data_IF_990540298064
#
_entry.id   IF_990540298064
#
_cell.length_a   1.000
_cell.length_b   1.000
_cell.length_c   1.000
_cell.angle_alpha   90.00
_cell.angle_beta   90.00
_cell.angle_gamma   90.00
#
_symmetry.space_group_name_H-M   'P 1'
#
loop_
_entity.id
_entity.type
_entity.pdbx_description
1 polymer ?
#
# COMPACT_ATOMS: atom_id res chain seq x y z
N UNK A 1 12.96 6.38 1.15
CA UNK A 1 14.23 6.72 1.79
C UNK A 1 15.10 7.61 1.17
N UNK A 2 15.74 8.52 1.87
CA UNK A 2 17.09 9.32 1.41
C UNK A 2 18.23 8.80 0.14
N UNK A 3 18.10 7.21 1.40
CA UNK A 3 19.15 6.48 0.62
C UNK A 3 18.70 6.07 -0.62
N UNK A 4 17.49 6.31 -0.97
CA UNK A 4 16.47 5.68 -2.81
C UNK A 4 16.45 4.35 -2.23
N UNK A 5 16.30 3.96 -1.00
CA UNK A 5 15.61 2.59 -1.10
C UNK A 5 14.16 2.81 -0.69
N UNK A 6 13.66 2.07 -1.98
CA UNK A 6 12.07 1.99 -1.77
C UNK A 6 11.82 0.85 -1.86
N UNK A 7 10.04 0.37 -1.29
CA UNK A 7 9.51 -0.56 -1.14
C UNK A 7 8.08 -0.51 -1.75
N UNK A 8 7.65 -1.64 -2.43
CA UNK A 8 6.36 -1.17 -2.97
C UNK A 8 5.51 -2.55 -2.48
N UNK A 9 4.20 -2.50 -2.18
CA UNK A 9 3.20 -3.52 -1.96
C UNK A 9 2.38 -3.54 -2.93
N UNK A 10 1.82 -4.47 -3.45
CA UNK A 10 1.11 -4.12 -4.94
C UNK A 10 -0.34 -4.92 -4.69
N UNK A 11 -1.52 -4.29 -4.78
CA UNK A 11 -2.81 -4.65 -4.51
C UNK A 11 -3.68 -4.12 -5.17
N UNK A 12 -4.53 -5.18 -5.78
CA UNK A 12 -5.29 -5.12 -6.60
C UNK A 12 -6.75 -5.00 -5.77
N UNK A 13 -7.52 -3.89 -6.15
CA UNK A 13 -8.99 -3.86 -5.07
C UNK A 13 -10.21 -4.74 -5.91
N UNK A 14 -10.47 -5.40 -5.14
CA UNK A 14 -11.88 -6.34 -5.85
C UNK A 14 -12.96 -6.02 -4.97
N UNK A 15 -13.52 -5.35 -3.92
CA UNK A 15 -14.77 -5.00 -3.59
C UNK A 15 -14.23 -3.43 -3.06
N UNK A 16 -14.99 -2.62 -3.22
CA UNK A 16 -14.86 -0.57 -2.86
C UNK A 16 -16.05 -0.69 -1.87
N UNK A 17 -15.63 0.39 -0.78
CA UNK A 17 -16.96 0.85 -0.17
C UNK A 17 -17.26 2.02 -1.78
N UNK A 18 -18.49 2.46 -0.88
CA UNK A 18 -19.43 3.62 -2.08
C UNK A 18 -18.32 5.23 -1.75
N UNK A 19 -17.58 5.24 -0.19
CA UNK A 19 -16.40 6.26 -0.50
C UNK A 19 -15.02 5.91 -0.62
N UNK A 20 -14.87 4.81 -1.86
CA UNK A 20 -13.91 4.22 -2.42
C UNK A 20 -12.79 4.05 -2.02
N UNK A 21 -13.03 3.10 -0.40
CA UNK A 21 -12.08 2.64 0.52
C UNK A 21 -12.33 0.93 0.39
N UNK A 22 -11.04 0.49 0.31
CA UNK A 22 -11.03 -0.98 -0.10
C UNK A 22 -11.60 -1.80 0.44
N UNK A 23 -12.37 -3.02 0.31
CA UNK A 23 -13.07 -3.75 1.15
C UNK A 23 -12.59 -5.29 1.14
N UNK A 24 -11.94 -5.61 0.13
CA UNK A 24 -10.88 -6.60 -0.49
C UNK A 24 -9.83 -6.47 -1.09
N UNK A 25 -8.73 -7.25 -1.02
CA UNK A 25 -7.85 -7.07 -2.19
C UNK A 25 -7.31 -8.39 -2.39
N UNK A 26 -6.25 -7.99 -3.63
CA UNK A 26 -5.98 -9.32 -3.79
C UNK A 26 -4.11 -8.46 -3.72
N UNK A 27 -3.87 -8.97 -2.74
CA UNK A 27 -1.68 -8.92 -2.69
C UNK A 27 -1.06 -9.82 -3.76
N UNK A 28 -0.16 -9.29 -4.43
CA UNK A 28 0.52 -10.10 -5.41
C UNK A 28 1.23 -9.23 -5.90
N UNK A 29 2.71 -10.13 -6.53
CA UNK A 29 3.85 -9.41 -7.66
C UNK A 29 3.55 -9.36 -9.06
N UNK A 30 3.95 -8.01 -9.18
CA UNK A 30 4.52 -7.55 -10.74
C UNK A 30 5.79 -6.85 -10.67
N UNK A 31 6.49 -7.25 -11.22
CA UNK A 31 7.91 -6.25 -11.58
C UNK A 31 8.00 -5.48 -12.55
N UNK A 32 7.02 -5.21 -13.29
CA UNK A 32 6.22 -3.99 -14.53
C UNK A 32 5.90 -3.16 -13.45
N UNK A 33 5.48 -3.09 -13.37
CA UNK A 33 4.40 -2.31 -11.93
C UNK A 33 5.30 -2.00 -11.01
N UNK A 34 5.90 -3.20 -9.93
CA UNK A 34 7.09 -2.48 -9.06
C UNK A 34 8.00 -1.82 -9.47
N UNK A 35 8.40 -1.68 -10.47
CA UNK A 35 9.75 -0.77 -11.22
C UNK A 35 9.35 0.32 -11.44
N UNK A 36 7.78 0.51 -11.68
CA UNK A 36 7.32 1.84 -11.97
C UNK A 36 7.06 2.87 -11.32
N UNK A 37 6.56 2.14 -9.99
CA UNK A 37 6.20 2.54 -8.97
C UNK A 37 7.36 3.32 -8.37
N UNK A 38 8.42 2.33 -8.13
CA UNK A 38 10.18 2.83 -7.49
C UNK A 38 10.62 3.82 -8.40
N UNK A 39 10.20 3.55 -9.70
CA UNK A 39 11.02 5.18 -10.88
C UNK A 39 10.08 6.43 -10.38
N UNK A 40 8.71 6.04 -10.03
CA UNK A 40 7.94 6.90 -9.83
C UNK A 40 8.86 7.50 -8.67
N UNK A 41 8.66 6.84 -7.49
CA UNK A 41 8.78 7.49 -6.49
C UNK A 41 10.37 8.20 -6.41
N UNK A 42 11.49 7.51 -6.86
CA UNK A 42 12.60 7.85 -7.26
C UNK A 42 12.39 9.40 -7.77
N UNK A 43 12.08 9.63 -8.78
CA UNK A 43 11.79 11.02 -9.84
C UNK A 43 10.92 11.64 -8.76
N UNK A 44 10.21 11.70 -8.11
CA UNK A 44 9.64 12.89 -7.19
C UNK A 44 10.24 12.63 -5.79
N UNK A 45 10.88 12.32 -5.73
CA UNK A 45 11.63 12.68 -4.50
C UNK A 45 10.79 12.04 -3.16
N UNK A 46 10.64 11.12 -2.93
CA UNK A 46 9.63 10.87 -2.35
C UNK A 46 10.15 10.30 -0.86
N UNK A 47 9.82 11.06 0.13
CA UNK A 47 10.14 10.49 1.42
C UNK A 47 8.61 10.12 2.22
N UNK A 48 9.42 9.18 2.98
CA UNK A 48 8.00 8.68 3.63
C UNK A 48 7.26 7.23 3.11
N UNK A 49 6.18 7.06 3.64
CA UNK A 49 4.79 6.85 2.69
C UNK A 49 3.81 7.25 1.84
N UNK A 50 3.14 6.90 0.65
CA UNK A 50 2.60 7.64 -0.28
C UNK A 50 1.34 6.52 -0.49
N UNK A 51 0.42 6.69 -1.26
CA UNK A 51 -0.38 5.63 -1.81
C UNK A 51 -0.45 6.44 -3.15
N UNK A 52 0.19 5.01 -3.89
CA UNK A 52 -0.05 5.02 -5.80
C UNK A 52 -1.14 4.45 -6.57
N UNK A 53 -2.28 4.93 -7.11
CA UNK A 53 -3.12 4.53 -7.54
C UNK A 53 -2.69 4.51 -9.32
N UNK A 54 -3.17 3.05 -10.16
CA UNK A 54 -2.98 2.87 -11.49
C UNK A 54 -4.48 2.37 -11.74
N UNK A 55 -4.54 2.08 -13.01
CA UNK A 55 -5.81 1.85 -13.89
C UNK A 55 -4.80 0.80 -14.39
N UNK A 56 -5.23 -0.48 -14.51
CA UNK A 56 -4.81 -1.94 -15.66
C UNK A 56 -5.94 -2.27 -16.27
N UNK A 57 -5.12 -2.21 -18.13
CA UNK A 57 -6.34 -2.29 -18.74
C UNK A 57 -6.26 -4.11 -18.65
N UNK A 58 -7.33 -4.55 -19.94
CA UNK A 58 -7.41 -5.93 -20.33
C UNK A 58 -5.82 -6.39 -21.11
N UNK A 59 -4.70 -5.34 -21.45
CA UNK A 59 -3.46 -5.58 -21.96
C UNK A 59 -2.51 -5.56 -21.27
N UNK A 60 -2.63 -5.64 -20.04
CA UNK A 60 -1.56 -5.63 -19.25
C UNK A 60 -0.82 -4.64 -18.85
N UNK A 61 -1.28 -3.04 -19.56
CA UNK A 61 -0.75 -2.01 -19.12
C UNK A 61 -1.08 -1.39 -18.22
N UNK A 62 -0.60 -0.42 -17.37
CA UNK A 62 -1.28 0.37 -16.40
C UNK A 62 -0.97 1.51 -16.46
N UNK A 63 -1.95 2.41 -16.13
CA UNK A 63 -2.35 3.69 -16.24
C UNK A 63 -1.90 4.79 -14.51
N UNK A 64 -1.23 5.63 -14.36
CA UNK A 64 -0.79 6.33 -13.51
C UNK A 64 -2.26 7.27 -13.17
N UNK A 65 -2.99 6.99 -11.86
CA UNK A 65 -4.05 8.05 -11.86
C UNK A 65 -3.72 8.84 -10.99
N UNK A 66 -3.23 8.21 -10.24
CA UNK A 66 -2.61 9.89 -9.00
C UNK A 66 -1.78 9.23 -7.93
N UNK A 67 -1.07 9.97 -7.30
CA UNK A 67 -0.26 10.09 -6.02
C UNK A 67 -0.68 10.46 -4.71
N UNK A 68 -1.22 10.06 -3.91
CA UNK A 68 -1.60 10.41 -2.67
C UNK A 68 -0.42 10.67 -1.31
N UNK A 69 -0.02 11.94 -0.73
CA UNK A 69 1.39 12.00 0.20
C UNK A 69 0.81 11.28 1.82
N UNK A 70 0.15 9.97 1.62
CA UNK A 70 -0.78 9.53 2.90
C UNK A 70 -0.58 8.35 3.22
N UNK A 71 -0.77 7.46 3.88
CA UNK A 71 -1.35 5.91 3.92
C UNK A 71 -2.85 6.37 3.42
N UNK A 72 -2.54 4.70 2.83
CA UNK A 72 -3.81 4.72 2.38
C UNK A 72 -4.52 3.93 3.08
N UNK A 73 -6.48 4.14 2.78
CA UNK A 73 -7.05 3.46 3.89
C UNK A 73 -7.02 1.76 4.29
N UNK A 74 -6.05 1.34 2.87
CA UNK A 74 -5.61 0.00 2.89
C UNK A 74 -4.26 -0.71 3.33
N UNK A 75 -3.68 0.08 4.60
CA UNK A 75 -2.13 0.55 4.66
C UNK A 75 -1.93 -1.41 5.34
N UNK A 76 -3.30 -1.49 6.04
CA UNK A 76 -3.48 -2.45 7.15
C UNK A 76 -2.85 -3.46 6.43
N UNK A 77 -3.79 -3.41 5.49
CA UNK A 77 -3.18 -4.84 4.22
C UNK A 77 -2.29 -5.19 3.99
N UNK A 78 -1.50 -4.04 3.57
CA UNK A 78 0.11 -4.41 3.27
C UNK A 78 0.82 -4.50 4.60
N UNK A 79 0.63 -4.41 5.88
CA UNK A 79 1.04 -5.05 6.64
C UNK A 79 0.79 -6.46 6.74
N UNK A 80 -0.61 -6.90 6.53
CA UNK A 80 -0.50 -7.80 6.72
C UNK A 80 0.16 -8.96 5.93
N UNK A 81 0.48 -8.45 4.75
CA UNK A 81 1.62 -9.08 4.02
C UNK A 81 2.69 -8.83 4.01
N UNK A 82 2.93 -8.28 5.06
CA UNK A 82 4.52 -8.71 5.64
C UNK A 82 5.23 -7.68 5.63
N UNK A 83 4.23 -5.92 4.96
CA UNK A 83 5.47 -4.71 5.34
C UNK A 83 5.23 -3.88 6.36
N UNK A 84 5.22 -3.27 7.32
CA UNK A 84 5.16 -2.33 8.17
C UNK A 84 5.26 -0.88 7.78
N UNK A 85 4.62 -0.36 6.56
CA UNK A 85 4.56 0.54 6.31
C UNK A 85 4.30 1.78 7.63
N UNK A 86 4.17 2.00 8.65
CA UNK A 86 3.72 2.78 9.58
C UNK A 86 5.54 2.78 10.39
N UNK A 87 6.08 1.99 10.46
CA UNK A 87 7.54 1.74 11.08
C UNK A 87 8.65 2.20 10.02
N UNK A 88 8.75 1.91 8.76
CA UNK A 88 9.46 2.36 7.69
C UNK A 88 9.23 3.58 7.54
N UNK A 89 7.87 4.27 7.29
CA UNK A 89 7.20 6.11 7.07
C UNK A 89 8.40 7.07 8.54
N UNK A 90 8.26 6.32 9.79
CA UNK A 90 9.39 6.74 10.73
C UNK A 90 10.73 6.79 10.44
N UNK A 91 11.25 5.98 10.50
CA UNK A 91 12.55 5.93 9.80
C UNK A 91 12.75 6.36 8.88
N UNK A 92 12.02 6.59 7.71
CA UNK A 92 12.61 7.38 6.64
C UNK A 92 12.45 8.89 6.88
N UNK A 93 12.17 9.10 8.06
CA UNK A 93 11.51 10.88 8.39
C UNK A 93 13.01 11.22 9.33
N UNK A 94 13.10 9.89 10.25
CA UNK A 94 14.50 9.90 11.37
C UNK A 94 15.78 9.93 10.43
N UNK A 95 15.77 10.15 9.28
CA UNK A 95 16.91 10.06 7.98
C UNK A 95 17.71 8.50 8.32
N UNK A 96 16.83 7.71 8.41
CA UNK A 96 17.11 5.85 8.65
C UNK A 96 16.89 5.31 7.34
N UNK A 97 17.38 4.12 7.12
CA UNK A 97 17.11 3.25 6.00
C UNK A 97 16.20 2.54 6.38
N UNK A 98 15.24 2.55 5.36
CA UNK A 98 13.99 1.22 5.67
C UNK A 98 14.30 0.10 5.43
N UNK A 99 13.64 -0.53 5.66
CA UNK A 99 13.48 -2.51 5.86
C UNK A 99 12.94 -2.99 4.27
N UNK A 100 13.73 -3.71 3.73
CA UNK A 100 13.42 -4.12 2.65
C UNK A 100 11.90 -5.20 2.49
N UNK A 101 11.33 -5.61 1.64
CA UNK A 101 10.51 -6.28 1.88
C UNK A 101 10.74 -7.45 0.59
N UNK A 102 10.37 -8.77 1.17
CA UNK A 102 10.84 -10.24 0.38
C UNK A 102 9.07 -10.23 0.66
N UNK A 103 8.25 -10.37 -0.70
CA UNK A 103 7.26 -10.56 -0.86
C UNK A 103 6.95 -12.52 -1.04
N UNK A 104 6.44 -13.08 -0.28
CA UNK A 104 6.27 -14.00 0.04
C UNK A 104 5.31 -14.72 -0.72
N UNK A 105 3.73 -14.66 -1.13
CA UNK A 105 2.71 -15.40 -1.65
C UNK A 105 1.65 -14.27 -1.79
N UNK A 106 1.08 -14.55 -2.99
CA UNK A 106 0.21 -13.80 -3.47
C UNK A 106 -1.56 -14.32 -2.58
N UNK A 107 -2.04 -13.20 -1.97
CA UNK A 107 -3.18 -13.56 -1.00
C UNK A 107 -4.11 -12.95 -1.18
N UNK A 108 -5.75 -12.84 -0.83
CA UNK A 108 -6.54 -12.48 -0.62
C UNK A 108 -7.07 -11.77 0.34
N UNK A 109 -7.23 -10.58 1.43
CA UNK A 109 -7.56 -9.93 2.10
C UNK A 109 -8.71 -9.69 1.88
N UNK A 110 -9.51 -9.62 3.29
CA UNK A 110 -10.86 -8.54 3.25
C UNK A 110 -10.93 -8.14 4.69
N UNK A 111 -11.38 -7.29 5.01
CA UNK A 111 -12.26 -6.42 5.92
C UNK A 111 -13.29 -7.09 6.27
N UNK A 112 -13.80 -7.56 7.84
CA UNK A 112 -14.86 -7.62 8.12
C UNK A 112 -15.50 -6.26 9.03
N UNK A 113 -16.69 -5.93 9.17
CA UNK A 113 -17.48 -5.49 10.43
C UNK A 113 -18.01 -5.94 11.53
N UNK A 114 -17.43 -5.95 12.62
CA UNK A 114 -18.02 -6.26 13.93
C UNK A 114 -18.83 -5.36 14.74
N UNK A 115 -19.79 -5.95 15.56
CA UNK A 115 -20.35 -5.11 16.23
C UNK A 115 -19.69 -5.23 17.99
N UNK A 116 -19.72 -4.45 18.20
CA UNK A 116 -19.53 -4.68 19.82
C UNK A 116 -20.19 -3.36 21.20
N UNK A 117 -19.80 -3.61 21.63
CA UNK A 117 -20.41 -2.85 23.11
C UNK A 117 -19.64 -1.97 23.54
N UNK A 118 -20.06 -0.47 23.30
CA UNK A 118 -18.76 0.63 23.69
C UNK A 118 -19.18 1.24 24.68
N UNK A 119 -20.48 0.83 25.35
CA UNK A 119 -21.13 1.10 26.49
C UNK A 119 -22.07 0.82 27.07
N UNK A 120 -21.90 0.08 28.94
CA UNK A 120 -23.22 -0.40 29.69
C UNK A 120 -23.37 0.53 30.68
N UNK A 121 -25.13 0.62 30.80
CA UNK A 121 -25.54 1.75 31.41
C UNK A 121 -26.24 0.13 33.00
N UNK A 122 -25.47 0.82 34.27
CA UNK A 122 -26.44 0.33 34.73
C UNK A 122 -28.07 0.73 35.66
#
# INVERSE_FOLDING_TARGET
DKYKNSVAVLRKELIRTKNGAGLSVYVYEDKKLEKTVKHIADKLDVLGCVNMEFIKTDEDEYYFLECNPRFSGGVEFSHIAGYNFLKNHILAILDREIEGFVFDKAMYIARKYEEFITKTES
#
